data_IF_046932304102
#
_entry.id   IF_046932304102
#
_cell.length_a   1.000
_cell.length_b   1.000
_cell.length_c   1.000
_cell.angle_alpha   90.00
_cell.angle_beta   90.00
_cell.angle_gamma   90.00
#
_symmetry.space_group_name_H-M   'P 1'
#
loop_
_entity.id
_entity.type
_entity.pdbx_description
1 polymer ?
#
# COMPACT_ATOMS: atom_id res chain seq x y z
N UNK A 1 -2.78 -42.56 0.13
CA UNK A 1 -2.16 -41.74 -0.61
C UNK A 1 -1.27 -42.41 -1.14
N UNK A 2 -1.14 -41.79 -2.75
CA UNK A 2 0.14 -42.66 -3.77
C UNK A 2 1.40 -41.50 -3.91
N UNK A 3 2.52 -41.76 -3.79
CA UNK A 3 3.44 -41.07 -3.49
C UNK A 3 3.59 -39.35 -4.51
N UNK A 4 3.08 -39.58 -5.34
CA UNK A 4 2.43 -38.38 -6.27
C UNK A 4 1.69 -37.40 -5.39
N UNK A 5 0.36 -37.86 -4.98
CA UNK A 5 -0.03 -37.32 -3.96
C UNK A 5 0.73 -36.59 -2.49
N UNK A 6 1.46 -37.55 -2.23
CA UNK A 6 2.50 -37.11 -1.59
C UNK A 6 3.53 -35.78 -1.63
N UNK A 7 3.95 -36.32 -2.15
CA UNK A 7 4.50 -35.02 -3.17
C UNK A 7 3.87 -33.77 -3.94
N UNK A 8 3.22 -33.38 -4.21
CA UNK A 8 2.18 -32.87 -4.64
C UNK A 8 1.49 -32.02 -3.11
N UNK A 9 1.36 -32.45 -1.74
CA UNK A 9 0.85 -31.84 -0.62
C UNK A 9 2.47 -31.04 -0.30
N UNK A 10 3.46 -31.73 -0.58
CA UNK A 10 4.68 -31.26 0.05
C UNK A 10 4.99 -30.09 -0.93
N UNK A 11 4.61 -29.45 -2.00
CA UNK A 11 4.86 -28.39 -2.55
C UNK A 11 3.52 -27.49 -1.88
N UNK A 12 2.69 -27.83 -2.08
CA UNK A 12 1.52 -26.85 -1.61
C UNK A 12 1.86 -26.26 0.06
N UNK A 13 2.62 -27.78 0.65
CA UNK A 13 3.31 -27.03 1.92
C UNK A 13 4.31 -26.00 2.19
N UNK A 14 4.88 -26.16 1.22
CA UNK A 14 5.73 -25.28 1.00
C UNK A 14 5.39 -23.95 0.72
N UNK A 15 4.00 -23.77 -0.48
CA UNK A 15 3.59 -22.20 -0.87
C UNK A 15 2.40 -22.06 0.09
N UNK A 16 2.11 -22.53 1.14
CA UNK A 16 0.94 -22.37 2.08
C UNK A 16 -0.22 -22.43 1.30
N UNK A 17 -0.19 -23.03 0.37
CA UNK A 17 -1.65 -23.65 0.00
C UNK A 17 -2.21 -24.83 0.66
N UNK A 18 -1.79 -25.08 1.43
CA UNK A 18 -2.48 -26.44 2.50
C UNK A 18 -3.19 -25.84 3.68
N UNK A 19 -4.60 -26.95 3.56
CA UNK A 19 -5.36 -26.81 4.93
C UNK A 19 -5.16 -27.37 5.86
N UNK A 20 -5.36 -26.84 6.90
CA UNK A 20 -4.77 -27.62 8.50
C UNK A 20 -5.32 -29.30 8.39
N UNK A 21 -6.12 -29.67 7.78
CA UNK A 21 -6.28 -31.52 7.73
C UNK A 21 -5.36 -32.03 6.96
N UNK A 22 -5.39 -31.61 5.78
CA UNK A 22 -4.38 -31.93 4.95
C UNK A 22 -3.09 -32.31 5.38
N UNK A 23 -2.58 -30.72 6.10
CA UNK A 23 -1.10 -30.37 6.63
C UNK A 23 -0.92 -32.25 7.68
N UNK A 24 -2.04 -32.16 8.18
CA UNK A 24 -2.24 -33.57 9.76
C UNK A 24 -1.80 -34.74 8.99
N UNK A 25 -2.40 -34.90 7.41
CA UNK A 25 -1.85 -36.16 6.84
C UNK A 25 -0.84 -36.44 6.39
N UNK A 26 -0.42 -35.43 5.75
CA UNK A 26 1.02 -35.16 5.46
C UNK A 26 2.17 -35.17 5.98
N UNK A 27 1.65 -34.63 7.38
CA UNK A 27 2.74 -35.23 8.68
C UNK A 27 2.96 -36.50 9.36
N UNK A 28 1.80 -37.04 9.20
CA UNK A 28 1.98 -38.63 9.60
C UNK A 28 1.99 -39.65 8.69
N UNK A 29 2.33 -38.96 6.74
CA UNK A 29 3.23 -39.98 6.21
C UNK A 29 4.25 -39.87 6.30
N UNK A 30 4.96 -38.29 6.59
CA UNK A 30 6.24 -38.05 6.70
C UNK A 30 6.89 -39.03 7.85
N UNK A 31 5.89 -38.49 8.92
CA UNK A 31 6.71 -39.82 9.82
C UNK A 31 6.67 -41.05 9.95
N UNK A 32 5.97 -42.15 9.19
CA UNK A 32 5.48 -43.01 8.91
C UNK A 32 6.83 -43.78 7.94
N UNK A 33 7.48 -42.33 7.48
CA UNK A 33 8.58 -43.16 6.43
C UNK A 33 9.43 -42.14 6.02
N UNK A 34 11.11 -42.90 6.20
CA UNK A 34 12.21 -42.29 6.43
C UNK A 34 12.54 -40.95 5.19
N UNK A 35 11.98 -42.56 3.95
CA UNK A 35 12.60 -41.58 2.34
C UNK A 35 11.99 -40.57 2.35
N UNK A 36 10.55 -40.82 2.65
CA UNK A 36 9.50 -39.50 2.63
C UNK A 36 10.08 -37.89 3.41
N UNK A 37 10.67 -38.55 4.59
CA UNK A 37 11.38 -37.03 5.30
C UNK A 37 12.62 -36.44 4.45
N UNK A 38 13.32 -37.36 4.55
CA UNK A 38 14.71 -36.54 3.37
C UNK A 38 14.20 -36.23 2.81
N UNK A 39 13.56 -36.85 1.37
CA UNK A 39 13.11 -35.55 0.28
C UNK A 39 12.29 -34.43 0.50
N UNK A 40 11.61 -34.43 1.73
CA UNK A 40 10.86 -33.10 2.39
C UNK A 40 12.02 -32.18 2.79
N UNK A 41 13.12 -32.85 3.68
CA UNK A 41 14.20 -31.90 4.44
C UNK A 41 15.19 -31.27 3.12
N UNK A 42 15.46 -31.81 2.45
CA UNK A 42 16.08 -31.31 0.89
C UNK A 42 15.21 -30.47 0.43
N UNK A 43 14.13 -30.82 0.06
CA UNK A 43 13.36 -29.33 -0.72
C UNK A 43 13.03 -27.97 0.77
N UNK A 44 13.19 -28.08 1.76
CA UNK A 44 13.20 -26.99 2.79
C UNK A 44 14.48 -26.23 2.45
N UNK A 45 15.82 -27.06 2.86
CA UNK A 45 17.27 -26.78 2.31
C UNK A 45 17.45 -25.92 1.36
N UNK A 46 16.78 -26.02 0.14
CA UNK A 46 16.57 -25.56 -1.38
C UNK A 46 15.95 -24.30 -1.37
N UNK A 47 14.62 -24.15 -0.61
CA UNK A 47 14.05 -23.56 -0.39
C UNK A 47 14.70 -21.86 0.48
N UNK A 48 15.20 -22.24 1.48
CA UNK A 48 15.91 -21.99 2.31
C UNK A 48 17.41 -21.24 1.17
N UNK A 49 17.88 -21.87 0.95
CA UNK A 49 19.06 -21.33 -0.09
C UNK A 49 18.49 -20.73 -1.25
N UNK A 50 17.63 -20.39 -1.79
CA UNK A 50 16.67 -19.75 -2.69
C UNK A 50 16.28 -18.19 -2.29
N UNK A 51 15.67 -18.49 -1.19
CA UNK A 51 15.40 -17.56 -0.22
C UNK A 51 16.72 -16.23 0.28
N UNK A 52 17.61 -16.64 0.64
CA UNK A 52 18.61 -16.02 0.75
C UNK A 52 19.81 -15.69 -0.88
N UNK A 53 19.07 -16.19 -1.69
CA UNK A 53 19.83 -15.87 -3.03
C UNK A 53 19.24 -14.66 -3.52
N UNK A 54 17.59 -14.70 -2.66
CA UNK A 54 16.70 -13.74 -3.34
C UNK A 54 16.43 -12.42 -2.38
N UNK A 55 17.86 -12.47 -1.26
CA UNK A 55 18.08 -11.03 -0.36
C UNK A 55 18.46 -9.94 -1.33
N UNK A 56 17.24 -9.32 -1.60
CA UNK A 56 17.61 -7.72 -2.78
C UNK A 56 18.74 -6.81 -1.90
N UNK A 57 19.42 -6.73 -2.44
CA UNK A 57 20.68 -5.72 -2.22
C UNK A 57 20.12 -4.48 -1.49
N UNK A 58 20.63 -4.24 -0.35
CA UNK A 58 20.36 -2.87 0.51
C UNK A 58 19.71 -1.88 -0.47
N UNK A 59 18.53 -1.10 -0.25
CA UNK A 59 17.73 -0.69 -0.69
C UNK A 59 18.50 0.93 -0.54
N UNK A 60 18.35 1.82 -1.55
CA UNK A 60 19.19 3.15 -1.22
C UNK A 60 18.16 4.02 -0.70
N UNK A 61 18.10 4.89 0.10
CA UNK A 61 16.94 5.78 0.70
C UNK A 61 16.43 6.64 -0.80
N UNK A 62 16.66 7.16 -1.63
CA UNK A 62 16.41 7.06 -3.33
C UNK A 62 15.17 6.06 -3.62
N UNK A 63 15.57 5.11 -3.48
CA UNK A 63 14.46 3.74 -3.95
C UNK A 63 13.18 4.36 -2.96
N UNK A 64 13.26 4.40 -1.86
CA UNK A 64 12.13 4.46 -1.24
C UNK A 64 11.42 5.29 -1.25
N UNK A 65 11.17 6.36 -1.78
CA UNK A 65 10.79 7.55 -2.29
C UNK A 65 10.38 7.04 -3.66
N UNK A 66 10.96 6.49 -4.49
CA UNK A 66 10.35 6.26 -6.37
C UNK A 66 9.37 4.99 -5.99
N UNK A 67 9.70 4.49 -4.78
CA UNK A 67 8.75 3.02 -4.60
C UNK A 67 7.50 3.52 -4.27
N UNK A 68 7.47 4.43 -2.97
CA UNK A 68 6.61 5.16 -2.14
C UNK A 68 5.43 5.96 -3.60
N UNK A 69 5.60 6.67 -4.54
CA UNK A 69 5.09 7.15 -5.44
C UNK A 69 4.80 6.14 -6.47
N UNK A 70 5.40 4.81 -6.36
CA UNK A 70 4.90 4.30 -7.66
C UNK A 70 3.65 3.29 -7.31
N UNK A 71 3.72 3.14 -5.68
CA UNK A 71 2.80 2.65 -4.61
C UNK A 71 1.47 4.28 -4.82
N UNK A 72 1.60 5.02 -4.51
CA UNK A 72 0.41 5.89 -4.70
C UNK A 72 -0.11 6.34 -6.37
N UNK A 73 0.75 5.88 -6.85
CA UNK A 73 0.35 5.58 -8.41
C UNK A 73 0.09 4.76 -8.94
N UNK A 74 -0.28 3.41 -7.86
CA UNK A 74 -1.01 2.56 -8.58
C UNK A 74 -2.63 2.41 -9.13
N UNK A 75 -2.71 1.81 -10.07
CA UNK A 75 -3.50 1.90 -11.14
C UNK A 75 -4.88 2.25 -10.81
N UNK A 76 -5.40 2.03 -9.49
CA UNK A 76 -7.01 2.29 -9.13
C UNK A 76 -7.45 3.87 -8.84
N UNK A 77 -5.68 4.66 -8.14
CA UNK A 77 -6.36 5.59 -7.47
C UNK A 77 -6.72 6.61 -8.65
N UNK A 78 -6.52 6.89 -10.15
CA UNK A 78 -6.22 7.34 -11.08
C UNK A 78 -8.68 7.43 -11.38
N UNK A 79 -9.07 6.92 -11.49
CA UNK A 79 -10.62 6.29 -11.87
C UNK A 79 -11.76 6.71 -10.46
N UNK A 80 -10.57 6.77 -9.01
CA UNK A 80 -11.61 7.06 -8.06
C UNK A 80 -11.56 8.43 -8.24
N UNK A 81 -10.61 9.67 -8.20
CA UNK A 81 -10.07 10.84 -8.14
C UNK A 81 -10.94 11.45 -9.44
N UNK A 82 -11.53 10.98 -10.88
CA UNK A 82 -12.15 11.74 -11.36
C UNK A 82 -13.62 11.88 -10.88
N UNK A 83 -14.13 10.59 -10.44
CA UNK A 83 -15.72 10.87 -9.26
C UNK A 83 -15.28 11.60 -8.17
N UNK A 84 -14.36 11.48 -7.47
CA UNK A 84 -14.42 12.04 -5.74
C UNK A 84 -14.05 13.28 -5.58
N UNK A 85 -13.29 13.56 -6.73
CA UNK A 85 -12.75 15.11 -6.44
C UNK A 85 -13.95 16.36 -6.75
N UNK A 86 -14.84 16.19 -8.38
CA UNK A 86 -15.70 16.89 -8.14
C UNK A 86 -16.97 16.72 -7.54
N UNK A 87 -17.19 15.27 -7.40
CA UNK A 87 -18.21 15.24 -6.27
C UNK A 87 -17.57 16.33 -4.92
N UNK A 88 -16.41 16.02 -4.03
CA UNK A 88 -16.17 16.33 -2.75
C UNK A 88 -16.11 18.33 -3.08
N UNK A 89 -16.14 18.69 -4.57
CA UNK A 89 -16.19 19.92 -4.72
C UNK A 89 -17.19 20.40 -4.56
N UNK A 90 -18.52 19.67 -5.11
CA UNK A 90 -19.78 19.96 -5.21
C UNK A 90 -20.37 19.81 -4.07
N UNK A 91 -20.06 18.97 -3.04
CA UNK A 91 -20.08 18.98 -1.42
C UNK A 91 -19.97 20.33 -0.76
N UNK A 92 -18.96 20.45 -1.25
CA UNK A 92 -18.30 21.45 -0.25
C UNK A 92 -18.27 22.63 -0.52
N UNK A 93 -18.98 23.06 -1.89
CA UNK A 93 -19.31 24.01 -2.23
C UNK A 93 -20.80 24.25 -2.68
N UNK A 94 -21.34 23.36 -2.45
CA UNK A 94 -23.05 23.19 -2.13
C UNK A 94 -23.64 23.41 -0.82
N UNK A 95 -22.42 22.62 -0.18
CA UNK A 95 -22.95 23.01 1.26
C UNK A 95 -22.29 24.63 2.00
N UNK A 96 -20.99 24.81 1.22
CA UNK A 96 -20.75 26.72 1.64
C UNK A 96 -21.87 27.13 1.21
N UNK A 97 -22.43 27.02 -0.02
CA UNK A 97 -23.60 27.66 -0.71
C UNK A 97 -24.89 27.60 -0.23
N UNK A 98 -25.32 26.39 0.59
CA UNK A 98 -26.41 26.36 1.25
C UNK A 98 -26.24 26.68 3.12
N UNK A 99 -25.19 26.99 3.65
CA UNK A 99 -24.82 27.50 4.33
C UNK A 99 -25.07 29.13 4.29
N UNK A 100 -24.19 29.28 3.30
CA UNK A 100 -24.64 30.78 3.02
C UNK A 100 -25.99 31.45 2.60
N UNK A 101 -26.50 30.88 1.81
CA UNK A 101 -28.10 31.05 1.57
C UNK A 101 -28.71 31.02 2.67
N UNK A 102 -29.01 30.04 3.54
CA UNK A 102 -29.75 30.10 4.82
C UNK A 102 -29.84 31.44 5.57
N UNK A 103 -31.03 31.56 5.75
CA UNK A 103 -31.84 32.82 6.50
C UNK A 103 -31.88 32.22 8.53
N UNK A 104 -31.58 31.31 8.46
CA UNK A 104 -31.23 30.23 9.90
C UNK A 104 -30.26 30.65 10.40
N UNK A 105 -29.19 30.96 9.90
CA UNK A 105 -27.90 31.03 10.37
C UNK A 105 -27.80 32.61 10.60
N UNK A 106 -27.13 33.09 11.73
CA UNK A 106 -27.01 34.87 11.87
C UNK A 106 -26.20 35.01 10.83
N UNK A 107 -26.17 36.24 10.23
CA UNK A 107 -25.16 36.78 9.43
C UNK A 107 -23.36 36.81 10.06
N UNK A 108 -23.21 36.95 11.42
CA UNK A 108 -21.70 37.41 12.04
C UNK A 108 -21.37 35.73 11.88
N UNK A 109 -22.33 34.87 12.16
CA UNK A 109 -21.27 33.02 12.34
C UNK A 109 -21.16 32.81 10.57
N UNK A 110 -21.82 33.17 10.03
CA UNK A 110 -21.67 32.70 8.49
C UNK A 110 -20.21 33.60 7.97
N UNK A 111 -20.34 34.53 8.41
CA UNK A 111 -18.92 35.49 7.77
C UNK A 111 -16.97 34.82 9.02
N UNK A 112 -17.94 34.73 10.02
CA UNK A 112 -16.33 34.24 10.85
C UNK A 112 -16.65 32.57 10.60
N UNK A 113 -17.22 31.63 10.13
CA UNK A 113 -17.13 30.40 9.11
C UNK A 113 -16.79 30.43 8.04
N UNK A 114 -16.93 31.39 7.42
CA UNK A 114 -16.62 31.33 6.10
C UNK A 114 -15.24 32.10 5.66
N UNK A 115 -14.97 32.93 6.94
CA UNK A 115 -13.93 33.29 6.84
C UNK A 115 -12.48 32.14 7.54
N UNK A 116 -12.92 31.55 8.45
CA UNK A 116 -12.16 30.45 9.04
C UNK A 116 -12.02 29.52 7.69
N UNK A 117 -12.91 28.99 7.10
CA UNK A 117 -12.90 27.83 5.95
C UNK A 117 -11.78 28.77 5.00
N UNK A 118 -12.03 29.33 4.35
CA UNK A 118 -11.24 30.67 3.54
C UNK A 118 -10.11 30.74 3.34
N UNK A 119 -9.53 30.67 4.82
CA UNK A 119 -7.95 30.67 5.65
C UNK A 119 -7.03 29.72 5.78
N UNK A 120 -8.22 28.33 5.98
CA UNK A 120 -7.35 27.17 6.14
C UNK A 120 -7.27 26.58 4.53
N UNK A 121 -8.27 27.23 3.90
CA UNK A 121 -7.95 26.73 2.51
C UNK A 121 -6.81 27.40 1.64
N UNK A 122 -7.10 28.63 2.27
CA UNK A 122 -5.44 29.33 1.49
C UNK A 122 -4.08 28.74 2.04
N UNK A 123 -4.01 28.70 3.54
CA UNK A 123 -3.01 28.26 4.41
C UNK A 123 -2.59 27.06 3.14
N UNK A 124 -3.38 25.52 3.12
CA UNK A 124 -3.39 24.71 2.68
C UNK A 124 -3.12 24.77 1.49
N UNK A 125 -3.34 25.88 0.12
CA UNK A 125 -3.18 26.03 -0.92
C UNK A 125 -1.60 26.29 -1.21
N UNK A 126 -1.00 27.56 -0.47
CA UNK A 126 -0.08 28.04 -0.07
C UNK A 126 0.75 27.00 0.26
N UNK A 127 1.03 25.78 1.35
CA UNK A 127 2.28 25.32 1.44
C UNK A 127 1.88 23.73 0.44
N UNK A 128 0.87 23.28 -0.08
CA UNK A 128 0.77 22.51 -1.67
C UNK A 128 2.10 23.61 -2.70
N UNK A 129 1.71 25.03 -2.86
CA UNK A 129 2.43 25.52 -3.80
C UNK A 129 3.72 26.05 -3.51
N UNK A 130 3.94 25.62 -2.21
CA UNK A 130 5.58 25.78 -1.56
C UNK A 130 6.58 24.29 -1.66
N UNK A 131 5.75 23.50 -1.33
CA UNK A 131 5.82 22.11 -1.69
C UNK A 131 6.13 21.74 -3.07
N UNK A 132 5.44 22.15 -3.71
CA UNK A 132 5.77 22.03 -5.49
C UNK A 132 6.68 22.83 -6.32
N UNK A 133 7.10 23.93 -5.49
CA UNK A 133 7.97 24.72 -5.56
C UNK A 133 9.59 24.28 -5.66
N UNK A 134 9.57 23.65 -4.14
CA UNK A 134 10.43 23.27 -3.15
C UNK A 134 10.97 22.47 -4.33
N UNK A 135 9.91 20.70 -4.65
CA UNK A 135 10.15 19.74 -5.64
C UNK A 135 10.77 20.37 -6.78
N UNK A 136 10.31 21.23 -7.78
CA UNK A 136 10.85 22.03 -8.97
C UNK A 136 12.32 22.63 -8.54
N UNK A 137 13.01 23.27 -7.70
CA UNK A 137 13.93 23.60 -7.65
C UNK A 137 15.18 22.90 -6.89
N UNK A 138 14.58 21.60 -6.06
CA UNK A 138 15.41 20.55 -5.73
C UNK A 138 16.24 19.61 -6.49
N UNK A 139 16.79 20.18 -8.02
CA UNK A 139 17.61 19.23 -8.81
C UNK A 139 18.86 19.66 -8.34
N UNK A 140 19.59 20.34 -7.74
CA UNK A 140 21.13 20.39 -7.58
C UNK A 140 21.41 20.39 -6.13
N UNK A 141 21.22 19.17 -5.47
CA UNK A 141 22.20 19.02 -4.51
C UNK A 141 22.45 17.89 -4.36
N UNK A 142 23.85 16.68 -4.97
CA UNK A 142 24.21 15.77 -5.21
C UNK A 142 26.36 15.88 -5.75
N UNK A 143 26.91 17.10 -5.32
CA UNK A 143 28.42 17.54 -5.45
C UNK A 143 28.86 17.80 -4.26
N UNK A 144 29.29 17.30 -3.68
CA UNK A 144 30.03 16.56 -2.41
C UNK A 144 31.41 16.99 -3.17
N UNK A 145 32.82 17.53 -2.55
CA UNK A 145 34.02 18.09 -3.28
C UNK A 145 34.87 16.90 -2.19
#
# INVERSE_FOLDING_TARGET
MTRDEIRALMSALLDGEIDAGRAAELRRAIEADPELRREFEQLLALRGAARQALVPPPVDDADWEALALRVAAGTSAGVGWTLLAPGAAALVLGGLAGFLLSDEVPLWIRLACGATIAGLAFLLLSAIADRLRARRIERYDGVER
#
